data_IF_819392964339
#
_entry.id   IF_819392964339
#
_cell.length_a   1.000
_cell.length_b   1.000
_cell.length_c   1.000
_cell.angle_alpha   90.00
_cell.angle_beta   90.00
_cell.angle_gamma   90.00
#
_symmetry.space_group_name_H-M   'P 1'
#
loop_
_entity.id
_entity.type
_entity.pdbx_description
1 polymer ?
#
# COMPACT_ATOMS: atom_id res chain seq x y z
N UNK A 1 -7.43 -3.28 25.81
CA UNK A 1 -7.69 -1.79 25.79
C UNK A 1 -7.22 -1.42 24.70
N UNK A 2 -7.65 -0.42 23.79
CA UNK A 2 -6.38 0.36 22.93
C UNK A 2 -5.52 1.03 23.96
N UNK A 3 -4.69 0.98 23.03
CA UNK A 3 -3.26 1.93 23.59
C UNK A 3 -3.45 3.45 23.06
N UNK A 4 -3.41 4.57 24.27
CA UNK A 4 -4.21 5.66 23.95
C UNK A 4 -3.53 6.34 22.66
N UNK A 5 -1.85 6.04 22.53
CA UNK A 5 -1.16 6.08 21.40
C UNK A 5 -0.85 5.17 20.34
N UNK A 6 -0.50 5.00 19.14
CA UNK A 6 0.72 4.58 17.95
C UNK A 6 0.95 5.22 17.12
N UNK A 7 2.35 4.85 17.06
CA UNK A 7 2.92 5.37 15.70
C UNK A 7 4.07 4.21 15.63
N UNK A 8 3.70 3.77 13.83
CA UNK A 8 3.71 2.47 13.79
C UNK A 8 5.46 3.16 12.78
N UNK A 9 6.04 3.79 12.54
CA UNK A 9 7.05 4.96 12.13
C UNK A 9 7.74 4.59 13.10
N UNK A 10 7.55 4.80 14.48
CA UNK A 10 8.77 4.06 15.74
C UNK A 10 9.07 2.76 15.53
N UNK A 11 7.72 1.70 15.62
CA UNK A 11 8.15 0.63 15.48
C UNK A 11 8.85 0.08 14.25
N UNK A 12 9.07 0.45 13.32
CA UNK A 12 9.63 -0.11 12.04
C UNK A 12 8.92 -0.52 11.04
N UNK A 13 7.45 -0.26 10.90
CA UNK A 13 6.74 -1.03 10.26
C UNK A 13 6.18 0.01 9.21
N UNK A 14 6.92 1.43 8.91
CA UNK A 14 6.68 2.21 8.24
C UNK A 14 8.07 2.13 6.75
N UNK A 15 7.71 2.57 5.86
CA UNK A 15 8.98 2.72 4.81
C UNK A 15 9.24 4.58 4.64
N UNK A 16 10.31 4.70 4.10
CA UNK A 16 10.09 6.09 4.03
C UNK A 16 9.30 6.67 2.62
N UNK A 17 8.73 8.15 2.97
CA UNK A 17 7.82 8.65 2.09
C UNK A 17 8.90 8.34 0.54
N UNK A 18 7.80 7.97 -0.45
CA UNK A 18 7.70 8.19 -1.82
C UNK A 18 7.25 9.13 -2.69
N UNK A 19 7.21 9.26 -4.10
CA UNK A 19 6.80 9.93 -4.61
C UNK A 19 6.07 9.78 -6.25
N UNK A 20 4.54 9.83 -6.31
CA UNK A 20 4.16 9.15 -7.46
C UNK A 20 4.31 9.80 -8.54
N UNK A 21 4.63 11.16 -8.27
CA UNK A 21 4.95 12.53 -9.31
C UNK A 21 3.41 12.31 -9.96
N UNK A 22 3.61 12.62 -11.26
CA UNK A 22 2.33 12.95 -12.27
C UNK A 22 1.19 11.72 -12.68
N UNK A 23 2.00 10.53 -11.65
CA UNK A 23 0.87 9.33 -12.27
C UNK A 23 0.06 9.31 -10.93
N UNK A 24 -1.43 8.97 -11.52
CA UNK A 24 -3.02 8.75 -10.52
C UNK A 24 -2.76 7.26 -9.74
N UNK A 25 -1.52 6.98 -9.22
CA UNK A 25 -0.89 5.69 -8.97
C UNK A 25 -1.46 5.57 -7.40
N UNK A 26 -2.15 6.52 -6.80
CA UNK A 26 -2.20 6.55 -4.55
C UNK A 26 -3.10 5.45 -4.48
N UNK A 27 -3.50 4.71 -4.86
CA UNK A 27 -4.00 4.00 -4.58
C UNK A 27 -3.22 2.33 -4.45
N UNK A 28 -1.83 2.56 -5.79
CA UNK A 28 -0.99 1.58 -5.12
C UNK A 28 0.40 1.90 -4.15
N UNK A 29 0.37 2.90 -4.04
CA UNK A 29 1.39 3.86 -3.00
C UNK A 29 0.68 3.28 -1.74
N UNK A 30 -0.70 3.39 -1.41
CA UNK A 30 -1.47 2.94 -0.55
C UNK A 30 -1.40 1.57 0.15
N UNK A 31 -1.83 0.90 -1.06
CA UNK A 31 -1.38 -0.53 -1.01
C UNK A 31 -0.46 -1.29 -0.41
N UNK A 32 0.89 -0.32 -1.46
CA UNK A 32 1.89 -1.16 -1.21
C UNK A 32 2.86 -1.05 0.67
N UNK A 33 2.22 0.28 0.91
CA UNK A 33 2.55 0.98 2.39
C UNK A 33 1.92 0.25 3.25
N UNK A 34 0.84 -0.34 3.36
CA UNK A 34 0.13 -1.01 3.95
C UNK A 34 0.57 -2.61 4.09
N UNK A 35 0.79 -3.02 3.03
CA UNK A 35 1.62 -4.20 2.56
C UNK A 35 3.48 -4.33 3.59
N UNK A 36 4.18 -3.36 3.24
CA UNK A 36 5.49 -3.23 3.56
C UNK A 36 5.29 -2.75 5.08
N UNK A 37 4.29 -2.24 5.86
CA UNK A 37 4.27 -2.54 7.60
C UNK A 37 3.93 -4.04 8.20
N UNK A 38 3.03 -4.48 7.02
CA UNK A 38 2.44 -5.73 7.67
C UNK A 38 2.97 -6.70 7.29
N UNK A 39 3.97 -6.51 6.09
CA UNK A 39 5.04 -8.08 6.64
C UNK A 39 6.04 -7.83 7.29
N UNK A 40 6.81 -6.56 7.41
CA UNK A 40 7.64 -6.33 8.80
C UNK A 40 7.11 -7.13 9.88
N UNK A 41 5.45 -6.51 10.25
CA UNK A 41 5.19 -6.88 11.81
C UNK A 41 5.35 -8.83 11.85
N UNK A 42 4.71 -9.40 10.13
CA UNK A 42 4.46 -10.72 10.52
C UNK A 42 5.10 -12.05 10.39
N UNK A 43 6.55 -11.20 9.71
CA UNK A 43 7.69 -11.45 9.29
C UNK A 43 8.99 -11.80 10.59
N UNK A 44 9.03 -13.18 11.26
CA UNK A 44 10.05 -13.30 12.67
C UNK A 44 11.60 -12.63 12.22
N UNK A 45 11.70 -11.97 11.59
CA UNK A 45 13.16 -11.32 11.41
C UNK A 45 12.85 -9.77 11.34
N UNK A 46 11.30 -9.38 11.27
CA UNK A 46 11.59 -7.80 11.16
C UNK A 46 11.77 -7.15 10.75
N UNK A 47 11.81 -7.39 9.18
CA UNK A 47 12.75 -6.81 7.89
C UNK A 47 11.66 -6.37 7.40
N UNK A 48 11.51 -4.61 7.33
CA UNK A 48 11.04 -3.78 6.06
C UNK A 48 11.67 -4.26 5.10
N UNK A 49 11.09 -4.01 4.33
CA UNK A 49 10.55 -4.65 2.66
C UNK A 49 10.17 -3.53 2.03
N UNK A 50 10.80 -2.62 0.99
CA UNK A 50 9.61 -1.89 0.04
C UNK A 50 9.30 -2.88 -1.25
N UNK A 51 7.71 -2.50 -1.69
CA UNK A 51 7.42 -3.44 -2.68
C UNK A 51 6.91 -2.54 -3.76
N UNK A 52 6.98 -2.75 -4.49
CA UNK A 52 6.95 -2.23 -6.05
C UNK A 52 5.48 -1.61 -6.36
N UNK A 53 5.44 -0.81 -6.35
CA UNK A 53 4.23 0.28 -6.79
C UNK A 53 3.99 -0.11 -8.63
N UNK A 54 5.05 -0.31 -9.28
CA UNK A 54 5.16 -0.53 -10.68
C UNK A 54 4.34 -1.65 -11.06
N UNK A 55 4.77 -2.40 -10.49
CA UNK A 55 3.85 -3.75 -10.93
C UNK A 55 2.44 -3.48 -10.55
N UNK A 56 1.97 -3.18 -9.38
CA UNK A 56 0.51 -3.20 -9.04
C UNK A 56 -0.04 -1.92 -10.05
N UNK A 57 0.40 -0.97 -10.91
CA UNK A 57 0.52 0.03 -11.72
C UNK A 57 0.19 -1.02 -13.11
N UNK A 58 1.21 -2.13 -13.38
CA UNK A 58 0.69 -2.68 -14.50
C UNK A 58 0.30 -3.95 -14.69
N UNK A 59 0.02 -4.77 -13.88
CA UNK A 59 -0.11 -5.70 -13.62
C UNK A 59 -1.61 -5.87 -13.03
N UNK A 60 -2.03 -5.23 -12.30
CA UNK A 60 -3.71 -5.59 -11.77
C UNK A 60 -4.97 -4.93 -12.67
N UNK A 61 -4.55 -4.47 -13.96
CA UNK A 61 -6.25 -4.26 -14.53
C UNK A 61 -7.15 -5.62 -14.74
N UNK A 62 -7.05 -6.91 -14.63
CA UNK A 62 -7.69 -7.66 -14.12
C UNK A 62 -8.48 -7.96 -13.07
N UNK A 63 -8.09 -7.37 -12.01
CA UNK A 63 -8.25 -6.77 -10.79
C UNK A 63 -9.53 -5.59 -10.89
N UNK A 64 -9.51 -4.68 -11.69
CA UNK A 64 -10.02 -3.47 -12.37
C UNK A 64 -9.40 -2.44 -11.74
N UNK A 65 -8.18 -2.60 -11.54
CA UNK A 65 -6.92 -0.83 -11.70
C UNK A 65 -7.14 -0.75 -13.01
N UNK A 66 -6.81 0.74 -13.07
CA UNK A 66 -6.38 1.60 -14.23
C UNK A 66 -4.95 2.27 -14.15
N UNK A 67 -4.31 1.55 -13.66
CA UNK A 67 -2.88 1.94 -13.70
C UNK A 67 -2.64 3.20 -13.10
N UNK A 68 -2.10 4.42 -13.98
CA UNK A 68 -2.02 5.78 -13.76
C UNK A 68 -3.12 6.66 -13.69
N UNK A 69 -4.72 5.97 -14.42
CA UNK A 69 -6.00 6.25 -13.96
C UNK A 69 -6.88 6.39 -13.25
N UNK A 70 -5.92 5.53 -12.10
CA UNK A 70 -6.88 5.12 -10.69
C UNK A 70 -6.67 3.75 -10.80
N UNK A 71 -7.22 3.39 -9.32
CA UNK A 71 -7.57 2.17 -8.89
C UNK A 71 -7.66 2.68 -7.42
N UNK A 72 -7.94 0.88 -6.63
CA UNK A 72 -8.68 0.39 -5.60
C UNK A 72 -7.63 -0.09 -4.93
N UNK A 73 -7.40 0.10 -3.78
CA UNK A 73 -6.51 -0.83 -2.82
C UNK A 73 -6.81 -2.04 -2.54
N UNK A 74 -8.12 -2.64 -2.56
CA UNK A 74 -8.88 -4.09 -2.48
C UNK A 74 -8.14 -4.43 -3.51
N UNK A 75 -8.59 -4.10 -4.74
CA UNK A 75 -8.29 -4.73 -6.20
C UNK A 75 -6.84 -5.10 -5.74
N UNK A 76 -5.76 -4.15 -5.64
CA UNK A 76 -4.16 -4.63 -5.60
C UNK A 76 -4.22 -5.48 -4.38
N UNK A 77 -4.77 -5.11 -3.49
CA UNK A 77 -4.75 -6.38 -2.12
C UNK A 77 -5.39 -8.16 -3.37
N UNK A 78 -6.13 -7.82 -3.72
CA UNK A 78 -6.45 -9.16 -4.38
C UNK A 78 -5.77 -9.38 -5.25
N UNK A 79 -5.21 -8.73 -6.31
CA UNK A 79 -4.05 -9.08 -6.80
C UNK A 79 -2.81 -9.68 -6.50
N UNK A 80 -2.66 -8.88 -5.18
CA UNK A 80 -1.15 -9.82 -4.56
C UNK A 80 -1.53 -11.03 -3.99
N UNK A 81 -2.47 -11.13 -3.72
CA UNK A 81 -3.29 -12.69 -3.12
C UNK A 81 -3.00 -13.59 -3.78
N UNK A 82 -2.88 -13.04 -5.37
CA UNK A 82 -3.19 -14.33 -6.58
C UNK A 82 -1.72 -14.40 -6.71
N UNK A 83 -0.90 -13.52 -7.34
CA UNK A 83 0.29 -13.35 -8.24
C UNK A 83 1.54 -12.81 -7.19
N UNK A 84 1.23 -12.40 -5.89
CA UNK A 84 2.43 -11.98 -4.99
C UNK A 84 2.97 -10.63 -5.17
N UNK A 85 3.74 -9.86 -4.82
CA UNK A 85 4.36 -8.90 -5.15
C UNK A 85 6.03 -8.50 -5.33
N UNK A 86 6.73 -8.64 -6.04
CA UNK A 86 8.12 -7.93 -6.18
C UNK A 86 8.66 -6.78 -5.38
N UNK A 87 9.92 -6.90 -4.71
CA UNK A 87 10.54 -5.40 -4.44
C UNK A 87 10.40 -4.04 -5.03
N UNK A 88 10.50 -3.29 -4.82
CA UNK A 88 11.06 -2.04 -5.31
C UNK A 88 12.43 -2.13 -6.26
N UNK A 89 13.13 -3.08 -5.41
CA UNK A 89 14.50 -3.03 -6.42
C UNK A 89 14.39 -3.63 -7.55
N UNK A 90 13.58 -4.99 -7.80
CA UNK A 90 13.30 -5.94 -8.46
C UNK A 90 12.80 -5.28 -9.58
N UNK A 91 11.64 -4.28 -9.60
CA UNK A 91 10.63 -3.95 -10.31
C UNK A 91 10.30 -2.30 -10.09
N UNK A 92 11.60 -1.69 -10.47
CA UNK A 92 11.20 -0.19 -9.96
C UNK A 92 10.11 0.67 -10.57
N UNK A 93 9.69 1.93 -9.63
CA UNK A 93 8.62 2.78 -10.30
C UNK A 93 9.23 3.40 -11.38
N UNK A 94 7.92 4.23 -12.40
CA UNK A 94 8.48 4.42 -13.77
C UNK A 94 7.73 5.89 -13.65
N UNK A 95 6.29 5.89 -12.61
CA UNK A 95 5.19 6.78 -13.08
C UNK A 95 4.63 7.02 -14.58
N UNK A 96 5.13 5.39 -15.15
CA UNK A 96 3.87 5.73 -15.96
C UNK A 96 3.55 4.14 -16.25
N UNK A 97 2.41 4.02 -17.33
CA UNK A 97 2.02 2.77 -17.88
C UNK A 97 2.56 1.90 -18.60
N UNK A 98 2.86 0.84 -18.26
CA UNK A 98 3.57 -0.14 -18.83
C UNK A 98 3.21 -1.55 -19.02
N UNK A 99 3.47 -2.56 -19.88
CA UNK A 99 3.24 -3.71 -20.02
C UNK A 99 3.83 -4.87 -18.73
N UNK A 100 2.63 -5.42 -18.26
CA UNK A 100 3.32 -5.91 -16.94
C UNK A 100 4.36 -7.22 -17.33
N UNK A 101 5.41 -6.88 -16.70
CA UNK A 101 6.91 -7.57 -16.86
C UNK A 101 6.60 -9.18 -15.95
N UNK A 102 5.91 -9.53 -16.72
CA UNK A 102 5.16 -10.99 -15.90
C UNK A 102 6.71 -11.96 -15.74
N UNK A 103 7.81 -11.69 -16.53
CA UNK A 103 8.67 -12.81 -15.82
C UNK A 103 9.37 -12.31 -14.80
N UNK A 104 9.51 -11.28 -14.70
CA UNK A 104 9.79 -10.63 -13.38
C UNK A 104 8.96 -10.93 -12.23
N UNK A 105 8.20 -10.41 -12.63
CA UNK A 105 6.84 -11.05 -11.39
C UNK A 105 7.56 -12.34 -11.18
N UNK A 106 7.05 -13.67 -11.93
CA UNK A 106 7.38 -14.90 -11.35
C UNK A 106 8.73 -15.57 -10.78
N UNK A 107 9.57 -14.83 -11.21
CA UNK A 107 11.51 -14.96 -10.43
C UNK A 107 11.62 -13.82 -9.71
N UNK A 108 11.04 -13.07 -9.06
CA UNK A 108 11.10 -12.10 -8.29
C UNK A 108 10.73 -11.70 -7.62
N UNK A 109 9.73 -12.61 -7.47
CA UNK A 109 8.11 -11.68 -6.65
C UNK A 109 8.77 -12.28 -4.77
N UNK A 110 8.85 -11.24 -4.09
CA UNK A 110 9.18 -11.53 -2.56
C UNK A 110 8.27 -11.82 -2.16
N UNK A 111 7.06 -11.08 -2.11
CA UNK A 111 5.34 -11.65 -1.67
C UNK A 111 5.51 -13.12 -2.30
N UNK A 112 4.77 -13.94 -1.96
CA UNK A 112 4.54 -15.40 -2.88
C UNK A 112 2.87 -15.24 -2.57
N UNK A 113 2.29 -15.51 -4.09
CA UNK A 113 0.80 -16.37 -3.90
C UNK A 113 0.35 -16.83 -3.01
N UNK A 114 -0.54 -16.06 -2.07
CA UNK A 114 -1.38 -16.54 -0.62
C UNK A 114 -0.27 -16.39 0.29
N UNK A 115 0.57 -15.44 0.22
CA UNK A 115 1.26 -14.94 1.71
C UNK A 115 0.58 -14.04 2.35
N UNK A 116 -0.29 -13.36 1.38
CA UNK A 116 -0.93 -12.34 2.02
C UNK A 116 -2.30 -13.27 1.38
N UNK A 117 -3.12 -13.51 2.72
CA UNK A 117 -4.65 -14.44 2.97
C UNK A 117 -6.10 -14.07 2.76
N UNK A 118 -5.69 -12.61 2.94
CA UNK A 118 -7.03 -11.66 2.89
C UNK A 118 -6.93 -9.77 3.06
N UNK A 119 -7.81 -9.22 2.65
CA UNK A 119 -8.49 -8.10 3.44
C UNK A 119 -9.50 -7.63 3.62
N UNK A 120 -9.89 -6.79 4.89
CA UNK A 120 -10.97 -6.65 5.55
C UNK A 120 -11.44 -5.16 5.60
N UNK A 121 -12.63 -5.08 5.41
CA UNK A 121 -12.95 -3.36 5.24
C UNK A 121 -13.18 -2.84 6.35
N UNK A 122 -12.68 -1.80 6.81
CA UNK A 122 -12.86 -1.40 8.07
C UNK A 122 -14.54 -0.69 8.24
N UNK A 123 -14.98 -0.71 8.96
CA UNK A 123 -16.58 -0.22 9.41
C UNK A 123 -16.72 1.05 8.94
N UNK A 124 -17.48 1.68 7.94
CA UNK A 124 -17.26 2.93 7.80
C UNK A 124 -18.21 3.41 8.62
N UNK A 125 -17.39 5.00 8.53
CA UNK A 125 -17.29 6.03 9.79
C UNK A 125 -17.47 5.56 11.15
N UNK A 126 -16.79 4.48 11.57
CA UNK A 126 -16.75 4.01 12.70
C UNK A 126 -15.11 4.36 13.18
N UNK A 127 -14.82 5.28 14.10
CA UNK A 127 -13.53 5.35 14.50
C UNK A 127 -13.09 4.67 15.35
N UNK A 128 -13.49 3.89 16.56
CA UNK A 128 -13.40 2.77 16.79
C UNK A 128 -13.09 1.50 16.26
N UNK A 129 -13.34 1.45 15.00
CA UNK A 129 -13.39 0.11 14.45
C UNK A 129 -11.96 0.44 13.67
N UNK A 130 -11.45 2.19 13.64
CA UNK A 130 -10.18 2.44 12.73
C UNK A 130 -9.38 2.16 13.52
N UNK A 131 -9.26 2.54 14.66
CA UNK A 131 -8.33 2.60 15.89
C UNK A 131 -8.04 1.02 16.43
N UNK A 132 -9.08 -0.04 16.15
CA UNK A 132 -9.00 -1.48 16.17
C UNK A 132 -8.28 -2.23 15.25
N UNK A 133 -8.77 -1.39 13.62
CA UNK A 133 -7.62 -1.92 12.71
C UNK A 133 -6.22 -1.66 12.53
N UNK A 134 -5.62 -0.41 13.54
CA UNK A 134 -4.20 0.16 13.39
C UNK A 134 -3.76 -0.13 14.31
N UNK A 135 -4.44 -0.81 15.66
CA UNK A 135 -3.08 -2.21 16.51
C UNK A 135 -2.98 -3.27 15.71
N UNK A 136 -3.20 -3.67 14.65
CA UNK A 136 -2.39 -4.47 14.04
C UNK A 136 -1.50 -4.18 12.43
N UNK A 137 -1.29 -3.28 12.87
CA UNK A 137 -0.37 -2.49 11.71
C UNK A 137 -1.02 -1.03 10.83
N UNK A 138 -0.32 -0.67 9.73
CA UNK A 138 -0.72 0.33 8.98
C UNK A 138 -2.00 -0.27 8.17
N UNK A 139 -3.02 1.04 8.10
CA UNK A 139 -4.01 0.37 7.09
C UNK A 139 -3.85 1.80 5.68
N UNK A 140 -4.71 1.26 4.62
CA UNK A 140 -5.03 1.72 3.59
C UNK A 140 -6.26 2.71 3.79
N UNK A 141 -5.85 3.72 3.31
CA UNK A 141 -7.39 4.57 3.35
C UNK A 141 -7.44 5.74 2.43
N UNK A 142 -8.76 5.82 1.86
CA UNK A 142 -8.84 7.34 0.70
C UNK A 142 -9.20 8.34 1.44
N UNK A 143 -8.81 9.65 0.63
CA UNK A 143 -9.59 10.97 1.45
C UNK A 143 -9.57 11.95 0.25
N UNK A 144 -10.26 12.99 0.27
CA UNK A 144 -10.16 14.14 -0.59
C UNK A 144 -9.12 14.60 -0.23
N UNK A 145 -8.32 14.63 -1.12
CA UNK A 145 -6.75 15.78 -1.38
C UNK A 145 -6.83 16.56 -2.24
N UNK A 146 -7.55 17.18 -2.89
CA UNK A 146 -7.56 18.29 -4.20
C UNK A 146 -7.88 19.53 -3.79
N UNK A 147 -8.42 19.40 -2.41
CA UNK A 147 -8.92 20.53 -1.97
C UNK A 147 -7.15 21.61 -1.10
N UNK A 148 -7.45 23.09 -1.20
CA UNK A 148 -6.10 23.39 -1.67
C UNK A 148 -5.21 23.57 0.01
N UNK A 149 -6.49 23.24 1.18
CA UNK A 149 -6.13 23.39 2.85
C UNK A 149 -5.35 21.82 3.01
N UNK A 150 -5.53 20.98 2.09
CA UNK A 150 -4.82 20.02 2.22
C UNK A 150 -3.51 19.74 1.09
N UNK A 151 -3.49 20.53 0.11
CA UNK A 151 -2.59 20.34 -1.30
C UNK A 151 -0.87 21.38 -0.21
N UNK A 152 -2.03 22.41 0.56
CA UNK A 152 -0.99 23.13 1.09
C UNK A 152 -0.61 23.66 2.17
N UNK A 153 -1.25 22.26 3.24
CA UNK A 153 -0.62 21.96 4.46
C UNK A 153 0.73 21.78 4.57
N UNK A 154 1.12 22.26 5.93
CA UNK A 154 2.47 22.28 6.03
C UNK A 154 3.17 21.31 7.23
N UNK A 155 2.05 22.30 8.87
CA UNK A 155 2.31 21.17 10.14
C UNK A 155 1.05 21.63 10.57
N UNK A 156 0.63 20.83 11.88
CA UNK A 156 0.04 20.79 12.77
C UNK A 156 -1.21 19.99 12.79
N UNK A 157 -2.36 19.96 12.56
CA UNK A 157 -3.65 19.14 12.73
C UNK A 157 -4.59 19.50 11.44
N UNK A 158 -5.02 19.15 10.88
CA UNK A 158 -5.83 19.87 9.46
C UNK A 158 -7.04 19.26 10.02
N UNK A 159 -7.87 20.26 9.95
CA UNK A 159 -9.48 20.19 11.00
C UNK A 159 -10.41 20.87 9.57
#
# INVERSE_FOLDING_TARGET
PLPDEIDWSHLGAVSRVKNQQSCGSCWAFSATGALEGRYEIANPKHELVEFSEQQLVDCSSEEGNMGCNGGLMDNAFAYVMQHGLCTEEDYAYEAIDEPCRNSTVKEKARLHPHDVTGFVDVHSKDGEAMKEALQSGPVSVAIEADMPDFQFYHEGVLT
#
